data_IF_559560875396
#
_entry.id   IF_559560875396
#
_cell.length_a   1.000
_cell.length_b   1.000
_cell.length_c   1.000
_cell.angle_alpha   90.00
_cell.angle_beta   90.00
_cell.angle_gamma   90.00
#
_symmetry.space_group_name_H-M   'P 1'
#
loop_
_entity.id
_entity.type
_entity.pdbx_description
1 polymer ?
#
# COMPACT_ATOMS: atom_id res chain seq x y z
N UNK A 1 -16.07 32.72 -11.90
CA UNK A 1 -15.99 31.92 -10.48
C UNK A 1 -15.51 30.67 -10.73
N UNK A 2 -13.78 30.72 -10.88
CA UNK A 2 -12.82 29.62 -11.01
C UNK A 2 -12.40 29.41 -10.27
N UNK A 3 -13.08 28.26 -9.36
CA UNK A 3 -12.15 27.97 -7.58
C UNK A 3 -12.03 26.43 -8.17
N UNK A 4 -11.81 26.05 -9.31
CA UNK A 4 -11.56 24.23 -9.70
C UNK A 4 -9.91 24.15 -9.34
N UNK A 5 -9.22 25.04 -9.85
CA UNK A 5 -7.79 25.03 -10.15
C UNK A 5 -6.85 25.33 -9.28
N UNK A 6 -7.21 26.02 -7.98
CA UNK A 6 -6.43 26.11 -7.02
C UNK A 6 -6.56 25.28 -5.91
N UNK A 7 -7.43 24.38 -5.93
CA UNK A 7 -7.13 23.14 -4.84
C UNK A 7 -5.94 22.23 -5.61
N UNK A 8 -6.02 22.43 -7.01
CA UNK A 8 -5.13 21.37 -8.11
C UNK A 8 -3.49 21.89 -7.53
N UNK A 9 -3.50 23.26 -7.57
CA UNK A 9 -2.27 23.42 -7.56
C UNK A 9 -1.45 23.72 -5.98
N UNK A 10 -2.35 23.47 -5.13
CA UNK A 10 -2.29 23.03 -3.81
C UNK A 10 -1.60 22.22 -3.62
N UNK A 11 -2.58 20.50 -4.07
CA UNK A 11 -2.26 19.33 -3.95
C UNK A 11 -1.00 19.28 -4.92
N UNK A 12 -0.56 19.49 -5.48
CA UNK A 12 0.90 20.00 -6.37
C UNK A 12 1.80 20.52 -5.82
N UNK A 13 1.39 21.32 -4.69
CA UNK A 13 2.97 22.19 -3.98
C UNK A 13 2.92 21.31 -2.84
N UNK A 14 1.53 20.47 -2.44
CA UNK A 14 2.14 19.72 -1.23
C UNK A 14 2.74 18.80 -1.50
N UNK A 15 2.37 17.78 -2.82
CA UNK A 15 3.31 16.39 -2.69
C UNK A 15 4.90 17.04 -3.06
N UNK A 16 5.26 18.21 -4.14
CA UNK A 16 6.90 18.45 -3.99
C UNK A 16 7.26 18.94 -2.49
N UNK A 17 6.48 19.29 -1.70
CA UNK A 17 6.92 19.66 -0.34
C UNK A 17 7.45 19.04 0.61
N UNK A 18 6.38 17.34 0.17
CA UNK A 18 6.61 16.31 1.26
C UNK A 18 7.91 15.25 0.56
N UNK A 19 8.19 15.14 -0.93
CA UNK A 19 9.11 14.99 -2.18
C UNK A 19 10.27 15.43 -1.28
N UNK A 20 9.99 16.71 -1.13
CA UNK A 20 11.61 17.55 -1.13
C UNK A 20 11.72 17.73 0.80
N UNK A 21 10.77 17.47 1.71
CA UNK A 21 10.85 17.11 3.06
C UNK A 21 11.14 15.40 3.51
N UNK A 22 10.47 14.84 2.48
CA UNK A 22 11.72 13.52 2.74
C UNK A 22 12.70 13.29 2.22
N UNK A 23 13.28 13.64 0.99
CA UNK A 23 14.48 13.98 0.60
C UNK A 23 15.86 14.75 1.59
N UNK A 24 15.03 15.59 2.41
CA UNK A 24 15.86 16.21 3.24
C UNK A 24 16.11 14.93 4.80
N UNK A 25 14.85 14.53 4.94
CA UNK A 25 15.36 13.91 6.08
C UNK A 25 15.57 12.70 5.87
N UNK A 26 15.58 11.87 4.50
CA UNK A 26 16.28 10.30 4.10
C UNK A 26 17.74 10.58 3.25
N UNK A 27 17.70 11.75 3.21
CA UNK A 27 19.15 11.61 2.03
C UNK A 27 18.21 12.10 0.70
N UNK A 28 18.83 12.77 -0.20
CA UNK A 28 18.61 13.13 -2.34
C UNK A 28 18.82 11.76 -2.50
N UNK A 29 20.13 11.12 -1.94
CA UNK A 29 21.09 9.80 -2.27
C UNK A 29 19.40 8.68 -2.84
N UNK A 30 19.22 8.41 -3.93
CA UNK A 30 18.75 7.02 -4.55
C UNK A 30 19.11 5.69 -3.62
N UNK A 31 19.17 5.53 -2.41
CA UNK A 31 20.12 4.49 -1.79
C UNK A 31 19.39 3.34 -2.88
N UNK A 32 20.25 3.36 -4.23
CA UNK A 32 20.90 2.22 -4.70
C UNK A 32 21.31 1.02 -3.36
N UNK A 33 20.18 0.28 -2.46
CA UNK A 33 20.58 -0.46 -1.81
C UNK A 33 22.25 -0.82 -1.41
N UNK A 34 22.57 -0.32 -0.39
CA UNK A 34 24.12 -0.89 0.00
C UNK A 34 24.03 -2.35 0.11
N UNK A 35 25.16 -2.59 -1.20
CA UNK A 35 25.26 -3.98 -1.43
C UNK A 35 25.70 -4.67 -0.15
N UNK A 36 26.09 -4.25 0.62
CA UNK A 36 27.08 -4.90 1.69
C UNK A 36 26.10 -5.11 2.77
N UNK A 37 24.78 -4.81 3.13
CA UNK A 37 23.75 -5.75 3.64
C UNK A 37 22.95 -6.81 3.16
N UNK A 38 23.38 -6.83 1.36
CA UNK A 38 22.93 -7.97 1.05
C UNK A 38 23.98 -8.31 0.17
N UNK A 39 25.00 -8.98 1.11
CA UNK A 39 26.45 -9.60 0.42
C UNK A 39 26.18 -11.15 0.13
N UNK A 40 24.92 -11.18 -0.46
CA UNK A 40 23.98 -12.84 -1.03
C UNK A 40 23.39 -12.52 -2.49
N UNK A 41 23.73 -11.69 -3.26
CA UNK A 41 23.81 -12.40 -4.83
C UNK A 41 23.76 -13.49 -4.80
N UNK A 42 22.34 -14.51 -4.81
CA UNK A 42 22.88 -15.90 -4.72
C UNK A 42 22.48 -15.87 -6.38
N UNK A 43 23.88 -15.89 -7.34
CA UNK A 43 23.82 -15.77 -8.74
C UNK A 43 23.71 -17.67 -8.80
N UNK A 44 22.39 -17.91 -9.53
CA UNK A 44 22.18 -18.72 -10.27
C UNK A 44 22.36 -18.27 -11.62
N UNK A 45 23.95 -18.53 -12.05
CA UNK A 45 24.62 -18.49 -13.35
C UNK A 45 23.97 -17.03 -14.12
N UNK A 46 22.32 -16.79 -15.17
CA UNK A 46 22.39 -16.24 -15.49
C UNK A 46 20.56 -15.50 -15.18
N UNK A 47 20.83 -15.83 -13.83
CA UNK A 47 19.95 -14.70 -12.96
C UNK A 47 19.98 -14.41 -11.74
N UNK A 48 20.29 -13.03 -11.68
CA UNK A 48 21.04 -12.23 -10.25
C UNK A 48 19.31 -11.98 -9.07
N UNK A 49 19.22 -12.33 -8.75
CA UNK A 49 18.08 -12.32 -7.77
C UNK A 49 18.77 -12.07 -6.24
N UNK A 50 18.30 -10.76 -6.06
CA UNK A 50 18.90 -10.38 -4.89
C UNK A 50 17.93 -10.77 -3.62
N UNK A 51 18.42 -11.12 -2.88
CA UNK A 51 17.74 -11.34 -1.09
C UNK A 51 16.65 -10.51 -1.04
N UNK A 52 16.41 -8.76 -1.16
CA UNK A 52 15.02 -7.94 -1.12
C UNK A 52 14.45 -8.55 -1.96
N UNK A 53 14.58 -9.62 -3.32
CA UNK A 53 13.18 -9.19 -4.11
C UNK A 53 12.88 -11.18 -3.05
N UNK A 54 13.37 -12.01 -2.81
CA UNK A 54 12.63 -12.86 -1.82
C UNK A 54 12.17 -12.62 -0.66
N UNK A 55 13.02 -11.53 -0.14
CA UNK A 55 12.20 -11.69 1.26
C UNK A 55 10.76 -10.60 0.74
N UNK A 56 10.87 -10.02 -0.29
CA UNK A 56 10.16 -8.91 -0.90
C UNK A 56 8.66 -9.62 -1.52
N UNK A 57 8.82 -11.03 -1.85
CA UNK A 57 8.20 -11.44 -2.66
C UNK A 57 7.63 -12.30 -1.11
N UNK A 58 8.20 -12.81 0.24
CA UNK A 58 7.96 -13.28 0.77
C UNK A 58 7.02 -12.53 1.70
N UNK A 59 7.68 -11.16 2.08
CA UNK A 59 6.82 -10.45 2.70
C UNK A 59 4.97 -10.19 1.85
N UNK A 60 5.05 -9.62 0.39
CA UNK A 60 3.98 -9.85 -0.49
C UNK A 60 2.86 -11.13 0.43
N UNK A 61 3.51 -12.14 -0.23
CA UNK A 61 2.35 -13.14 -0.13
C UNK A 61 2.02 -13.37 1.59
N UNK A 62 3.14 -12.91 2.58
CA UNK A 62 2.54 -13.01 4.50
C UNK A 62 1.26 -12.05 4.25
N UNK A 63 1.55 -11.09 3.58
CA UNK A 63 0.33 -9.67 4.11
C UNK A 63 -0.55 -10.24 3.10
N UNK A 64 -0.66 -11.04 1.59
CA UNK A 64 -1.57 -11.20 1.03
C UNK A 64 -2.70 -12.47 2.25
N UNK A 65 -1.81 -13.37 2.87
CA UNK A 65 -1.98 -14.62 3.58
C UNK A 65 -3.08 -13.61 4.81
N UNK A 66 -2.27 -12.85 5.38
CA UNK A 66 -2.80 -11.71 6.79
C UNK A 66 -4.00 -11.18 5.96
N UNK A 67 -4.41 -10.59 4.89
CA UNK A 67 -5.63 -9.86 4.25
C UNK A 67 -6.71 -11.02 4.72
N UNK A 68 -5.46 -12.28 2.90
CA UNK A 68 -7.24 -13.17 3.73
C UNK A 68 -8.06 -13.74 4.66
N UNK A 69 -6.98 -13.96 5.45
CA UNK A 69 -7.84 -14.74 6.84
C UNK A 69 -8.68 -13.36 7.89
N UNK A 70 -7.61 -11.83 7.64
CA UNK A 70 -8.34 -10.89 7.85
C UNK A 70 -10.31 -10.90 7.43
N UNK A 71 -10.17 -10.74 6.13
CA UNK A 71 -11.72 -10.82 5.41
C UNK A 71 -11.91 -12.03 5.30
N UNK A 72 -11.85 -12.97 6.18
CA UNK A 72 -12.52 -14.36 5.64
C UNK A 72 -13.10 -14.41 7.48
N UNK A 73 -12.10 -14.57 7.83
CA UNK A 73 -12.58 -14.77 9.59
C UNK A 73 -12.99 -13.23 10.38
N UNK A 74 -12.57 -11.96 10.03
CA UNK A 74 -13.44 -11.17 10.97
C UNK A 74 -14.56 -10.50 10.78
N UNK A 75 -15.39 -10.12 11.39
CA UNK A 75 -16.36 -9.35 11.40
C UNK A 75 -16.51 -8.25 10.29
N UNK A 76 -15.21 -7.25 10.59
CA UNK A 76 -15.47 -6.58 9.43
C UNK A 76 -15.12 -7.22 7.97
N UNK A 77 -14.57 -8.41 7.64
CA UNK A 77 -14.58 -8.84 6.74
C UNK A 77 -15.65 -9.69 6.15
N UNK A 78 -16.40 -9.72 7.06
CA UNK A 78 -18.24 -10.07 6.70
C UNK A 78 -18.98 -8.87 6.35
N UNK A 79 -18.82 -7.85 7.14
CA UNK A 79 -19.80 -6.85 6.54
C UNK A 79 -18.92 -6.08 4.99
N UNK A 80 -17.55 -5.94 4.83
CA UNK A 80 -17.39 -5.93 3.42
C UNK A 80 -17.83 -6.61 2.47
N UNK A 81 -18.04 -7.94 2.79
CA UNK A 81 -18.59 -9.34 1.61
C UNK A 81 -19.98 -8.66 1.83
N UNK A 82 -21.27 -8.23 2.50
CA UNK A 82 -22.14 -7.88 2.71
C UNK A 82 -22.30 -6.97 1.73
N UNK A 83 -21.76 -5.59 2.06
CA UNK A 83 -21.48 -4.62 1.31
C UNK A 83 -21.06 -4.63 -0.33
N UNK A 84 -20.52 -5.55 -0.19
CA UNK A 84 -19.91 -5.87 -1.75
C UNK A 84 -21.02 -6.55 -2.72
N UNK A 85 -22.22 -7.22 -1.65
CA UNK A 85 -23.61 -7.89 -2.53
C UNK A 85 -24.62 -6.89 -2.91
N UNK A 86 -24.55 -6.45 -1.94
CA UNK A 86 -25.69 -4.99 -1.92
C UNK A 86 -25.69 -3.94 -1.04
N UNK A 87 -25.49 -2.90 -0.83
CA UNK A 87 -25.08 -1.80 -0.20
C UNK A 87 -26.33 -1.53 0.59
N UNK A 88 -27.54 -1.26 0.14
CA UNK A 88 -28.98 -0.98 0.33
C UNK A 88 -29.38 -2.37 1.49
N UNK A 89 -29.78 -3.63 0.34
CA UNK A 89 -29.76 -4.88 1.16
C UNK A 89 -28.91 -5.11 2.96
N UNK A 90 -27.40 -4.82 3.10
CA UNK A 90 -26.72 -4.74 3.65
C UNK A 90 -26.99 -3.62 4.84
N UNK A 91 -27.53 -2.62 4.46
CA UNK A 91 -27.77 -1.00 5.19
C UNK A 91 -29.34 -1.67 5.89
N UNK A 92 -30.49 -2.34 5.54
CA UNK A 92 -31.92 -2.75 6.10
C UNK A 92 -31.01 -3.98 6.91
N UNK A 93 -30.23 -4.56 6.77
CA UNK A 93 -29.62 -5.79 7.91
C UNK A 93 -28.98 -5.16 9.48
N UNK A 94 -28.63 -3.68 9.42
CA UNK A 94 -27.89 -3.44 10.73
C UNK A 94 -26.71 -2.94 9.92
N UNK A 95 -26.03 -3.26 9.02
CA UNK A 95 -24.55 -3.29 8.32
C UNK A 95 -24.58 -1.69 7.97
N UNK A 96 -23.62 -0.41 8.81
CA UNK A 96 -23.59 0.57 8.45
C UNK A 96 -22.86 0.67 7.21
N UNK A 97 -23.05 1.40 5.42
CA UNK A 97 -21.65 0.95 4.84
C UNK A 97 -21.22 2.06 4.55
N UNK A 98 -21.52 3.50 5.40
CA UNK A 98 -20.80 4.78 5.40
C UNK A 98 -19.44 4.15 6.52
N UNK A 99 -19.52 3.21 7.29
CA UNK A 99 -18.27 2.78 8.39
C UNK A 99 -17.15 1.93 7.10
N UNK A 100 -17.62 1.40 6.62
CA UNK A 100 -16.85 0.80 5.44
C UNK A 100 -16.65 0.90 4.18
N UNK A 101 -17.32 1.89 3.39
CA UNK A 101 -16.91 2.59 2.19
C UNK A 101 -15.98 4.37 2.35
#
# INVERSE_FOLDING_TARGET
KVSHLAPLISTIGVSIFLESLALLLWGPQTRSFPPDYIGGLIDFGAFKISMVQIIGLGVSVVLMLILNIVIKKTKIGKAIRAVSMSTETAALLGINPTMII
#
